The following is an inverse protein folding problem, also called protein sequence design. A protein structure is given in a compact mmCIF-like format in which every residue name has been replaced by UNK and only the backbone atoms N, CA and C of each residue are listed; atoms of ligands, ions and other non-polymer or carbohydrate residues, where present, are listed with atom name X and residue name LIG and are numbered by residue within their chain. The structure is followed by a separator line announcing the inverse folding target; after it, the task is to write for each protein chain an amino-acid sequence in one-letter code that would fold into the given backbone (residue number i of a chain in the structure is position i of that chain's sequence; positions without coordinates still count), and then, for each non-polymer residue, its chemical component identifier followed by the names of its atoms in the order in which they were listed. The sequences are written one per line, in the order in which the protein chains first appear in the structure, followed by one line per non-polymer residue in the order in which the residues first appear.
data_IF_186472120163
#
_entry.id   IF_186472120163
#
_cell.length_a   1.000
_cell.length_b   1.000
_cell.length_c   1.000
_cell.angle_alpha   90.00
_cell.angle_beta   90.00
_cell.angle_gamma   90.00
#
_symmetry.space_group_name_H-M   'P 1'
#
loop_
_entity.id
_entity.type
_entity.pdbx_description
1 polymer ?
#
# COMPACT_ATOMS: atom_id res chain seq x y z
N UNK A 1 -16.58 -4.45 -11.16
CA UNK A 1 -17.58 -4.99 -11.61
C UNK A 1 -18.86 -4.99 -12.44
N UNK A 2 -18.79 -3.62 -12.53
CA UNK A 2 -20.15 -3.14 -12.64
C UNK A 2 -20.21 -3.21 -14.59
N UNK A 3 -18.70 -3.01 -15.69
CA UNK A 3 -18.92 -2.89 -16.75
C UNK A 3 -17.82 -4.06 -17.66
N UNK A 4 -17.54 -5.02 -16.77
CA UNK A 4 -16.73 -6.13 -17.63
C UNK A 4 -17.28 -6.73 -18.42
N UNK A 5 -18.84 -6.67 -18.24
CA UNK A 5 -20.06 -8.05 -19.20
C UNK A 5 -19.89 -6.93 -20.84
N UNK A 6 -19.75 -5.87 -20.82
CA UNK A 6 -19.78 -4.81 -21.69
C UNK A 6 -18.87 -5.45 -22.83
N UNK A 7 -17.55 -6.31 -22.39
CA UNK A 7 -16.92 -6.81 -22.89
C UNK A 7 -16.14 -8.02 -23.59
N UNK A 8 -17.48 -8.77 -22.78
CA UNK A 8 -17.77 -10.12 -22.68
C UNK A 8 -17.19 -11.07 -22.02
N UNK A 9 -16.45 -10.09 -20.71
CA UNK A 9 -16.13 -11.15 -20.02
C UNK A 9 -17.54 -11.25 -18.45
N UNK A 10 -16.99 -12.04 -17.91
CA UNK A 10 -17.63 -12.14 -16.62
C UNK A 10 -17.86 -11.90 -15.36
N UNK A 11 -18.74 -11.30 -14.59
CA UNK A 11 -18.38 -10.20 -13.35
C UNK A 11 -18.24 -10.93 -12.30
N UNK A 12 -19.13 -12.04 -12.30
CA UNK A 12 -18.40 -13.37 -11.02
C UNK A 12 -16.94 -14.36 -11.02
N UNK A 13 -16.61 -13.82 -12.57
CA UNK A 13 -15.65 -14.68 -12.79
C UNK A 13 -14.32 -13.85 -12.28
N UNK A 14 -14.00 -13.46 -11.91
CA UNK A 14 -12.63 -12.17 -11.86
C UNK A 14 -11.53 -12.84 -10.99
N UNK A 15 -10.30 -13.27 -11.88
CA UNK A 15 -8.95 -13.50 -10.91
C UNK A 15 -8.20 -12.60 -10.78
N UNK A 16 -8.13 -11.53 -9.67
CA UNK A 16 -6.84 -10.44 -9.22
C UNK A 16 -5.51 -11.85 -9.21
N UNK A 17 -4.41 -10.70 -10.04
CA UNK A 17 -2.95 -11.15 -10.08
C UNK A 17 -1.97 -10.15 -10.08
N UNK A 18 -1.15 -10.18 -9.53
CA UNK A 18 -0.24 -9.43 -9.02
C UNK A 18 0.87 -9.75 -8.55
N UNK A 19 2.34 -9.33 -8.66
CA UNK A 19 3.83 -9.57 -9.25
C UNK A 19 4.38 -8.50 -7.68
N UNK A 20 4.94 -8.87 -7.12
CA UNK A 20 6.03 -7.97 -6.43
C UNK A 20 4.98 -7.45 -5.33
N UNK A 21 4.94 -6.04 -4.92
CA UNK A 21 4.11 -4.86 -4.28
C UNK A 21 2.70 -5.35 -5.29
N UNK A 22 2.36 -5.33 -6.54
CA UNK A 22 1.17 -6.19 -7.15
C UNK A 22 0.64 -6.97 -6.02
N UNK A 23 1.55 -8.34 -5.79
CA UNK A 23 1.09 -9.42 -5.23
C UNK A 23 0.95 -9.12 -3.63
N UNK A 24 1.61 -7.96 -3.44
CA UNK A 24 1.01 -7.95 -1.39
C UNK A 24 0.02 -6.97 -1.46
N UNK A 25 -0.48 -6.40 -2.74
CA UNK A 25 -1.82 -5.55 -2.64
C UNK A 25 -2.61 -6.72 -2.82
N UNK A 26 -2.86 -7.96 -4.04
CA UNK A 26 -3.41 -8.94 -4.25
C UNK A 26 -4.04 -9.72 -2.72
N UNK A 27 -2.83 -9.72 -1.40
CA UNK A 27 -2.80 -10.42 -0.82
C UNK A 27 -3.84 -9.80 0.98
N UNK A 28 -3.62 -8.15 0.48
CA UNK A 28 -4.18 -6.99 1.13
C UNK A 28 -5.74 -7.36 0.65
N UNK A 29 -6.21 -7.16 -0.34
CA UNK A 29 -7.65 -6.83 -0.85
C UNK A 29 -8.00 -8.40 -0.53
N UNK A 30 -7.61 -9.53 -0.40
CA UNK A 30 -7.86 -10.73 0.40
C UNK A 30 -8.37 -10.97 1.98
N UNK A 31 -7.96 -9.72 2.51
CA UNK A 31 -7.84 -9.51 3.93
C UNK A 31 -9.18 -8.22 4.41
N UNK A 32 -9.33 -7.82 2.93
CA UNK A 32 -10.30 -6.48 3.53
C UNK A 32 -11.76 -6.67 3.18
N UNK A 33 -12.58 -6.27 4.06
CA UNK A 33 -14.46 -7.15 4.09
C UNK A 33 -14.59 -6.20 2.85
N UNK A 34 -13.93 -4.99 2.36
CA UNK A 34 -14.52 -4.02 1.13
C UNK A 34 -14.12 -4.82 -0.45
N UNK A 35 -13.33 -5.91 -0.19
CA UNK A 35 -13.00 -6.35 -1.86
C UNK A 35 -14.15 -7.77 -1.48
N UNK A 36 -14.42 -8.14 -0.45
CA UNK A 36 -15.14 -9.45 -0.79
C UNK A 36 -16.44 -8.95 -1.81
N UNK A 37 -16.48 -10.50 -2.88
CA UNK A 37 -17.40 -10.65 -3.53
C UNK A 37 -17.00 -9.83 -5.07
N UNK A 38 -16.01 -8.93 -4.77
CA UNK A 38 -15.22 -8.10 -5.85
C UNK A 38 -14.60 -9.21 -7.14
N UNK A 39 -14.18 -10.48 -6.49
CA UNK A 39 -13.46 -11.20 -6.95
C UNK A 39 -13.66 -12.64 -6.58
N UNK A 40 -13.08 -13.70 -7.63
CA UNK A 40 -13.30 -15.54 -7.50
C UNK A 40 -12.42 -15.59 -7.08
N UNK A 41 -10.98 -15.68 -7.43
CA UNK A 41 -9.32 -16.24 -7.56
C UNK A 41 -8.63 -15.29 -7.29
N UNK A 42 -6.74 -15.66 -6.76
CA UNK A 42 -6.25 -14.92 -6.65
C UNK A 42 -4.66 -15.69 -7.35
N UNK A 43 -3.81 -14.83 -8.42
CA UNK A 43 -2.31 -15.14 -8.49
C UNK A 43 -1.53 -14.03 -7.81
N UNK A 44 -0.65 -14.69 -7.01
CA UNK A 44 0.55 -13.97 -6.47
C UNK A 44 1.62 -14.11 -6.38
N UNK A 45 2.88 -13.19 -7.07
CA UNK A 45 3.78 -13.58 -7.70
C UNK A 45 4.84 -13.11 -6.76
N UNK A 46 5.69 -13.57 -6.26
CA UNK A 46 6.83 -12.50 -5.22
C UNK A 46 6.74 -11.70 -4.51
N UNK A 47 5.27 -12.11 -3.93
CA UNK A 47 4.87 -11.06 -3.00
C UNK A 47 3.89 -11.42 -2.54
N UNK A 48 3.19 -11.07 -1.09
CA UNK A 48 2.74 -11.20 0.05
C UNK A 48 2.20 -10.22 1.26
N UNK A 49 0.92 -10.31 1.69
CA UNK A 49 0.70 -9.51 3.15
C UNK A 49 1.91 -9.82 4.06
N UNK A 50 2.79 -10.61 4.28
CA UNK A 50 3.91 -11.24 5.00
C UNK A 50 4.76 -10.28 4.86
N UNK A 51 5.08 -9.49 3.22
CA UNK A 51 5.77 -8.15 3.57
C UNK A 51 6.10 -6.90 4.73
N UNK A 52 6.68 -6.45 5.01
CA UNK A 52 7.14 -5.13 5.80
C UNK A 52 5.67 -4.50 5.55
N UNK A 53 4.59 -4.01 6.26
CA UNK A 53 3.68 -2.84 6.58
C UNK A 53 3.88 -2.14 7.13
N UNK A 54 3.22 -0.60 6.97
CA UNK A 54 3.44 0.54 7.96
C UNK A 54 2.68 0.39 8.80
N UNK A 55 2.73 0.49 10.41
CA UNK A 55 1.87 0.28 10.84
C UNK A 55 1.15 2.18 11.04
N UNK A 56 0.29 2.24 11.80
CA UNK A 56 -0.36 3.70 11.98
C UNK A 56 0.62 4.61 13.27
N UNK A 57 1.73 3.90 13.54
CA UNK A 57 2.58 4.73 15.06
C UNK A 57 3.24 5.61 14.51
N UNK A 58 3.77 6.61 15.12
CA UNK A 58 4.01 8.18 15.03
C UNK A 58 5.04 8.14 14.11
N UNK A 59 6.08 6.66 14.24
CA UNK A 59 7.29 6.83 12.54
C UNK A 59 6.52 6.73 11.47
N UNK A 60 5.43 6.96 10.99
CA UNK A 60 5.10 6.99 9.83
C UNK A 60 4.88 8.68 9.62
N UNK A 61 3.69 8.95 10.40
CA UNK A 61 3.76 10.38 10.43
C UNK A 61 4.89 11.48 10.36
N UNK A 62 6.11 10.85 11.19
CA UNK A 62 6.92 11.73 11.38
C UNK A 62 7.66 11.69 10.06
N UNK A 63 7.50 10.69 9.33
CA UNK A 63 8.01 10.60 7.57
C UNK A 63 7.13 11.59 6.79
N UNK A 64 5.73 11.69 7.38
CA UNK A 64 5.12 12.61 6.90
C UNK A 64 5.49 14.00 6.78
N UNK A 65 5.74 14.38 7.65
CA UNK A 65 6.65 15.64 8.45
C UNK A 65 7.90 16.14 7.71
N UNK A 66 8.63 15.09 7.49
CA UNK A 66 9.91 14.93 6.81
C UNK A 66 9.73 15.50 5.52
N UNK A 67 8.96 15.09 4.66
CA UNK A 67 8.97 15.25 3.30
C UNK A 67 8.03 16.72 3.26
N UNK A 68 6.98 17.24 4.39
CA UNK A 68 6.09 18.40 4.17
C UNK A 68 7.38 19.60 4.41
N UNK A 69 8.32 19.48 5.41
CA UNK A 69 9.36 20.26 5.82
C UNK A 69 10.22 20.60 4.59
N UNK A 70 10.58 19.35 3.75
CA UNK A 70 11.61 19.62 2.63
C UNK A 70 10.75 20.21 1.74
N UNK A 71 9.48 20.18 1.44
CA UNK A 71 8.07 21.13 0.64
C UNK A 71 8.64 22.33 1.01
N UNK A 72 9.00 22.73 2.14
CA UNK A 72 8.39 24.01 2.82
C UNK A 72 7.21 23.69 3.42
N UNK A 73 6.51 23.26 3.26
CA UNK A 73 5.15 23.21 3.74
C UNK A 73 4.84 22.98 5.03
N UNK A 74 5.71 22.96 6.02
CA UNK A 74 5.74 22.82 7.49
C UNK A 74 6.81 23.56 8.08
N UNK A 75 6.87 23.87 9.57
CA UNK A 75 7.94 24.35 10.04
C UNK A 75 7.98 24.16 11.53
N UNK A 76 9.16 24.77 12.62
CA UNK A 76 8.64 25.04 13.59
C UNK A 76 7.66 26.06 14.37
N UNK A 77 7.31 26.72 13.42
CA UNK A 77 5.64 27.75 13.60
C UNK A 77 4.79 26.97 13.17
N UNK A 78 4.94 26.10 11.90
CA UNK A 78 3.46 26.01 11.28
C UNK A 78 3.36 24.16 11.23
N UNK A 79 3.30 23.14 12.18
CA UNK A 79 3.28 21.94 12.15
C UNK A 79 2.08 21.23 11.46
N UNK A 80 2.53 20.02 10.93
CA UNK A 80 1.65 18.78 10.37
C UNK A 80 0.31 18.58 11.66
N UNK A 81 0.68 18.43 13.02
CA UNK A 81 0.22 18.11 13.39
C UNK A 81 -1.09 19.12 14.31
N UNK A 82 -0.64 20.54 13.63
CA UNK A 82 -1.48 21.34 14.41
C UNK A 82 -2.62 21.92 13.39
N UNK A 83 -1.75 22.12 12.29
CA UNK A 83 -2.38 22.25 10.99
C UNK A 83 -2.38 21.63 9.97
N UNK A 84 -2.92 20.03 9.70
CA UNK A 84 -3.08 18.96 8.95
C UNK A 84 -3.39 19.47 7.05
N UNK A 85 -4.82 20.23 7.50
CA UNK A 85 -5.25 20.77 6.21
C UNK A 85 -4.42 21.98 5.46
N UNK A 86 -4.23 22.55 6.24
CA UNK A 86 -3.05 23.75 5.51
C UNK A 86 -1.62 22.86 5.16
N UNK A 87 -1.41 21.90 5.75
CA UNK A 87 -0.07 21.53 5.06
C UNK A 87 -0.54 20.60 4.03
N UNK A 88 -1.55 19.81 4.08
CA UNK A 88 -2.15 19.15 2.34
C UNK A 88 -2.39 20.00 1.57
N UNK A 89 -2.97 20.70 1.89
CA UNK A 89 -3.20 21.79 0.72
C UNK A 89 -1.90 22.48 0.25
N UNK A 90 -0.77 22.83 1.20
CA UNK A 90 0.31 23.17 0.67
C UNK A 90 1.08 22.23 -0.11
N UNK A 91 1.12 20.98 0.33
CA UNK A 91 1.42 19.92 -0.07
C UNK A 91 0.86 19.34 -1.86
N UNK A 92 -0.22 19.53 -1.94
CA UNK A 92 -1.05 19.57 -2.78
C UNK A 92 -0.31 20.79 -4.41
N UNK A 93 -0.02 21.95 -3.58
CA UNK A 93 0.37 22.82 -4.65
C UNK A 93 1.64 22.68 -5.03
N UNK A 94 1.92 21.45 -4.58
CA UNK A 94 4.08 21.26 -5.30
C UNK A 94 3.50 20.10 -6.66
N UNK A 95 4.51 21.09 -7.29
CA UNK A 95 5.13 19.93 -8.59
C UNK A 95 5.11 18.67 -7.70
N UNK A 96 4.73 17.42 -8.39
CA UNK A 96 4.86 16.09 -8.27
C UNK A 96 6.29 15.16 -8.93
N UNK A 97 7.28 15.58 -9.27
CA UNK A 97 8.48 16.13 -9.77
C UNK A 97 9.16 15.93 -8.20
N UNK A 98 8.79 17.34 -7.64
CA UNK A 98 9.33 18.03 -6.52
C UNK A 98 9.28 16.78 -5.34
N UNK A 99 8.11 16.98 -5.64
CA UNK A 99 7.25 15.51 -4.26
C UNK A 99 7.89 13.92 -4.45
N UNK A 100 8.02 13.40 -5.79
CA UNK A 100 9.04 12.05 -5.02
C UNK A 100 10.10 12.31 -4.92
N UNK A 101 11.53 13.53 -6.01
CA UNK A 101 12.62 13.90 -5.22
C UNK A 101 12.45 14.28 -3.94
N UNK A 102 11.95 15.09 -3.23
CA UNK A 102 12.59 15.60 -1.32
C UNK A 102 12.31 14.21 -0.75
N UNK A 103 11.24 13.34 -1.54
CA UNK A 103 10.66 11.88 -1.09
C UNK A 103 11.92 10.75 -1.11
N UNK A 104 12.40 10.30 -2.13
CA UNK A 104 13.45 9.76 -2.72
C UNK A 104 14.85 9.92 -1.90
N UNK A 105 14.99 11.25 -1.62
CA UNK A 105 16.32 12.34 -0.80
C UNK A 105 16.00 11.79 1.25
N UNK A 106 14.61 11.31 1.56
CA UNK A 106 14.52 10.87 3.24
C UNK A 106 14.95 9.99 2.87
N UNK A 107 15.66 8.70 2.14
CA UNK A 107 15.92 7.49 2.23
C UNK A 107 16.67 7.12 1.35
N UNK A 108 17.69 7.45 0.95
CA UNK A 108 18.78 7.04 -0.54
C UNK A 108 18.65 5.63 -0.23
N UNK A 109 18.12 4.64 -1.37
CA UNK A 109 18.22 3.12 -1.40
C UNK A 109 17.73 2.70 -0.93
N UNK A 110 16.27 3.11 -0.55
CA UNK A 110 14.95 2.39 -0.77
C UNK A 110 14.62 2.85 -1.65
N UNK A 111 13.94 1.00 -2.07
CA UNK A 111 12.77 1.06 -2.93
C UNK A 111 11.63 1.34 -3.04
N UNK A 112 11.03 1.71 -1.70
CA UNK A 112 9.75 2.79 -1.33
C UNK A 112 10.39 3.30 0.14
N UNK A 113 9.30 4.81 -0.31
CA UNK A 113 9.50 5.53 0.79
C UNK A 113 7.58 5.38 1.49
N UNK A 114 6.66 5.23 1.59
CA UNK A 114 5.68 5.24 1.67
C UNK A 114 5.01 3.52 1.32
N UNK A 115 4.42 2.68 2.21
CA UNK A 115 4.05 1.53 2.21
C UNK A 115 2.47 1.55 2.69
N UNK A 116 1.61 0.42 1.63
CA UNK A 116 0.55 -0.01 2.52
C UNK A 116 0.28 0.14 4.27
N UNK A 117 -0.58 0.82 4.68
CA UNK A 117 -0.74 0.93 6.07
C UNK A 117 -1.26 0.32 6.87
N UNK A 118 -1.54 -0.55 8.22
CA UNK A 118 -3.07 -1.10 8.71
C UNK A 118 -2.92 -0.24 9.99
N UNK A 119 -3.96 -0.49 11.25
CA UNK A 119 -5.08 0.37 12.15
C UNK A 119 -5.68 1.22 11.70
N UNK A 120 -6.41 0.67 10.57
CA UNK A 120 -7.52 1.98 9.93
C UNK A 120 -8.62 1.12 9.91
N UNK A 121 -9.85 1.82 9.08
CA UNK A 121 -10.80 0.80 8.83
C UNK A 121 -10.81 -0.09 7.47
N UNK A 122 -9.65 -0.16 6.62
CA UNK A 122 -9.52 -0.97 5.38
C UNK A 122 -8.34 -2.55 6.06
N UNK A 123 -7.70 -1.84 7.14
CA UNK A 123 -6.86 -3.03 7.44
C UNK A 123 -6.73 -2.63 9.37
N UNK A 124 -7.77 -3.15 9.83
CA UNK A 124 -7.96 -2.97 11.88
C UNK A 124 -6.64 -3.11 12.57
N UNK A 125 -6.25 -4.61 11.61
CA UNK A 125 -5.23 -4.96 12.22
C UNK A 125 -4.04 -5.63 11.85
N UNK A 126 -2.92 -5.56 11.93
CA UNK A 126 -1.50 -5.98 11.43
C UNK A 126 -1.90 -7.56 10.45
N UNK A 127 -2.13 -7.05 9.42
CA UNK A 127 -2.46 -8.09 7.93
C UNK A 127 -1.72 -9.49 7.91
N UNK A 128 0.07 -9.26 8.36
CA UNK A 128 1.02 -10.58 8.72
C UNK A 128 0.56 -11.12 9.85
N UNK A 129 -0.08 -10.47 10.88
CA UNK A 129 -0.60 -11.22 12.24
C UNK A 129 -1.78 -12.11 12.27
N UNK A 130 -2.61 -11.31 11.19
CA UNK A 130 -4.03 -12.08 11.15
C UNK A 130 -3.75 -13.36 9.95
N UNK A 131 -2.80 -13.23 8.88
CA UNK A 131 -2.25 -14.21 8.13
C UNK A 131 -1.54 -15.66 9.24
N UNK A 132 -1.12 -15.08 10.21
CA UNK A 132 -0.49 -16.21 10.93
C UNK A 132 -1.24 -16.83 12.31
N UNK A 133 -2.04 -16.21 12.58
CA UNK A 133 -3.68 -16.47 12.90
C UNK A 133 -4.43 -17.54 12.57
N UNK A 134 -4.35 -17.74 10.65
CA UNK A 134 -5.23 -18.12 10.14
C UNK A 134 -6.09 -17.49 9.61
N UNK A 135 -6.31 -16.31 10.07
CA UNK A 135 -8.00 -14.87 9.66
C UNK A 135 -7.53 -15.07 8.23
N UNK A 136 -7.52 -15.79 7.05
CA UNK A 136 -6.87 -15.91 5.81
C UNK A 136 -7.88 -16.84 5.55
N UNK A 137 -9.14 -16.37 4.44
CA UNK A 137 -9.82 -17.38 3.65
C UNK A 137 -10.22 -16.48 1.98
N UNK A 138 -9.48 -17.98 1.62
CA UNK A 138 -9.75 -17.59 -0.24
C UNK A 138 -10.07 -19.10 -0.46
N UNK A 139 -11.34 -19.09 -1.51
CA UNK A 139 -11.70 -20.55 -2.55
C UNK A 139 -10.47 -20.86 -3.45
N UNK A 140 -9.44 -19.75 -3.90
CA UNK A 140 -8.61 -20.40 -4.74
C UNK A 140 -7.70 -19.66 -5.09
N UNK A 141 -6.37 -20.23 -4.68
CA UNK A 141 -4.82 -19.46 -4.82
C UNK A 141 -3.66 -20.20 -5.51
N UNK A 142 -3.68 -19.37 -6.48
CA UNK A 142 -1.82 -19.93 -7.19
C UNK A 142 -0.63 -18.75 -6.49
N UNK A 143 0.02 -19.38 -5.78
CA UNK A 143 1.28 -18.47 -4.94
C UNK A 143 2.25 -19.16 -5.66
N UNK A 144 3.64 -18.28 -5.96
CA UNK A 144 4.81 -18.80 -5.87
C UNK A 144 6.16 -17.87 -5.66
N UNK A 145 7.40 -17.85 -5.94
CA UNK A 145 8.23 -16.97 -6.32
C UNK A 145 9.12 -17.32 -7.74
N UNK A 146 9.84 -16.58 -7.86
CA UNK A 146 11.31 -16.93 -8.73
C UNK A 146 12.71 -17.50 -7.91
N UNK A 147 13.61 -18.41 -8.64
CA UNK A 147 14.65 -19.06 -8.57
C UNK A 147 15.39 -18.39 -7.59
N UNK A 148 15.63 -16.92 -8.02
CA UNK A 148 16.95 -15.99 -7.72
C UNK A 148 16.56 -14.37 -7.18
N UNK A 149 15.14 -14.34 -6.06
CA UNK A 149 14.60 -13.65 -5.82
C UNK A 149 15.85 -12.55 -5.02
N UNK A 150 16.03 -11.00 -5.00
CA UNK A 150 16.97 -10.80 -4.50
C UNK A 150 18.11 -10.30 -5.52
N UNK A 151 18.40 -11.16 -6.46
CA UNK A 151 19.76 -10.63 -7.39
C UNK A 151 19.31 -9.75 -8.47
N UNK A 152 18.04 -9.10 -8.44
CA UNK A 152 17.84 -7.51 -8.97
C UNK A 152 18.35 -6.66 -7.68
N UNK A 153 19.22 -5.36 -7.98
CA UNK A 153 19.80 -4.58 -7.39
C UNK A 153 19.07 -3.46 -7.54
#
# INVERSE_FOLDING_TARGET
HTHIENFGGEKDNITIAGESAGSVIVSLLSMTEYAKGYYKRLIMQSGSAMWKLMDNELSVFQRSIAVAERLGCVNDSFKLEDQPNEAVECMRGKDALTIIKEEANLNPGSSSSFLPRYGDELFPKNPREVLLEGGFEFQELFIGNSGTEGAFK
#
